data_IF_482758682094
#
_entry.id   IF_482758682094
#
_cell.length_a   1.000
_cell.length_b   1.000
_cell.length_c   1.000
_cell.angle_alpha   90.00
_cell.angle_beta   90.00
_cell.angle_gamma   90.00
#
_symmetry.space_group_name_H-M   'P 1'
#
loop_
_entity.id
_entity.type
_entity.pdbx_description
1 polymer ?
#
# COMPACT_ATOMS: atom_id res chain seq x y z
N UNK A 1 23.31 -13.88 1.86
CA UNK A 1 22.50 -14.05 2.69
C UNK A 1 21.72 -12.92 2.24
N UNK A 2 23.00 -11.03 2.62
CA UNK A 2 22.08 -10.05 2.85
C UNK A 2 21.73 -9.69 1.17
N UNK A 3 22.20 -10.05 -0.11
CA UNK A 3 21.33 -9.89 -1.01
C UNK A 3 19.79 -10.70 -1.25
N UNK A 4 19.77 -11.81 -0.28
CA UNK A 4 18.68 -12.73 -0.71
C UNK A 4 17.82 -11.85 0.74
N UNK A 5 18.22 -11.19 1.61
CA UNK A 5 16.93 -10.27 2.17
C UNK A 5 16.92 -8.99 1.49
N UNK A 6 17.71 -8.18 1.50
CA UNK A 6 17.40 -7.30 -0.18
C UNK A 6 16.43 -7.40 -1.12
N UNK A 7 16.59 -8.69 -1.58
CA UNK A 7 15.59 -9.31 -2.87
C UNK A 7 14.25 -9.45 -2.02
N UNK A 8 14.20 -10.12 -0.75
CA UNK A 8 13.17 -10.20 0.03
C UNK A 8 12.08 -9.22 0.42
N UNK A 9 12.98 -8.25 0.87
CA UNK A 9 12.69 -7.14 1.05
C UNK A 9 11.81 -5.69 0.13
N UNK A 10 12.41 -6.12 -0.99
CA UNK A 10 11.77 -5.37 -2.49
C UNK A 10 10.48 -6.51 -2.62
N UNK A 11 10.88 -7.51 -2.87
CA UNK A 11 9.41 -8.81 -2.94
C UNK A 11 7.82 -7.98 -1.98
N UNK A 12 8.40 -7.81 -0.98
CA UNK A 12 7.66 -7.68 0.72
C UNK A 12 7.05 -6.41 0.30
N UNK A 13 7.75 -5.03 -0.44
CA UNK A 13 6.70 -3.94 0.06
C UNK A 13 6.39 -3.63 -1.85
N UNK A 14 6.90 -4.42 -2.91
CA UNK A 14 5.86 -4.36 -4.01
C UNK A 14 4.46 -5.01 -3.39
N UNK A 15 4.52 -5.64 -2.44
CA UNK A 15 3.38 -6.75 -2.35
C UNK A 15 2.69 -6.19 -1.22
N UNK A 16 3.52 -5.44 -0.83
CA UNK A 16 2.46 -5.00 1.02
C UNK A 16 2.37 -3.39 1.04
N UNK A 17 3.17 -2.27 0.42
CA UNK A 17 3.76 -1.14 0.42
C UNK A 17 3.59 -0.30 -0.63
N UNK A 18 3.17 -0.97 -1.78
CA UNK A 18 4.14 0.01 -3.27
C UNK A 18 3.73 1.45 -3.28
N UNK A 19 3.00 1.97 -2.05
CA UNK A 19 2.80 3.42 -1.86
C UNK A 19 4.45 4.17 -1.37
N UNK A 20 5.04 3.09 -0.88
CA UNK A 20 6.36 3.23 0.12
C UNK A 20 7.61 2.95 -1.43
N UNK A 21 7.06 1.72 -2.25
CA UNK A 21 7.72 1.59 -3.31
C UNK A 21 7.84 2.51 -4.23
N UNK A 22 7.03 3.60 -4.82
CA UNK A 22 6.68 4.55 -5.63
C UNK A 22 7.62 5.96 -5.09
N UNK A 23 7.19 5.78 -3.69
CA UNK A 23 7.98 7.36 -3.38
C UNK A 23 9.43 6.84 -3.05
N UNK A 24 10.00 5.78 -2.64
CA UNK A 24 11.82 5.37 -2.79
C UNK A 24 11.94 5.68 -4.35
N UNK A 25 10.99 5.24 -5.07
CA UNK A 25 11.51 5.11 -6.74
C UNK A 25 12.01 6.77 -7.55
N UNK A 26 10.30 7.23 -7.07
CA UNK A 26 10.19 8.68 -7.42
C UNK A 26 11.64 9.58 -6.72
N UNK A 27 12.12 9.43 -5.81
CA UNK A 27 13.56 9.82 -4.59
C UNK A 27 14.73 9.36 -4.95
N UNK A 28 14.98 8.38 -5.75
CA UNK A 28 16.63 7.61 -6.10
C UNK A 28 16.82 7.23 -4.74
N UNK A 29 16.20 6.59 -3.77
CA UNK A 29 16.62 6.13 -2.49
C UNK A 29 16.37 5.01 -2.43
N UNK A 30 15.52 3.99 -3.19
CA UNK A 30 15.24 2.76 -2.65
C UNK A 30 15.48 1.56 -2.42
N UNK A 31 17.03 1.56 -3.27
CA UNK A 31 18.51 1.23 -2.90
C UNK A 31 18.79 1.09 -1.87
N UNK A 32 19.16 2.28 -1.55
CA UNK A 32 19.42 2.83 -0.53
C UNK A 32 19.12 2.21 1.21
N UNK A 33 17.40 2.42 0.83
CA UNK A 33 16.56 2.18 2.12
C UNK A 33 16.61 0.69 2.36
N UNK A 34 16.29 -0.35 1.20
CA UNK A 34 16.63 -1.45 1.21
C UNK A 34 18.09 -1.81 1.84
N UNK A 35 19.34 -1.54 1.42
CA UNK A 35 20.49 -2.05 2.16
C UNK A 35 20.26 -1.83 3.64
N UNK A 36 20.34 -0.93 4.26
CA UNK A 36 19.83 0.00 5.21
C UNK A 36 18.86 -0.92 6.09
N UNK A 37 17.96 -1.37 5.47
CA UNK A 37 16.85 -2.45 6.18
C UNK A 37 17.48 -3.47 6.42
N UNK A 38 18.42 -4.24 5.39
CA UNK A 38 18.48 -5.52 5.74
C UNK A 38 19.97 -5.64 6.43
N UNK A 39 20.58 -4.54 6.82
CA UNK A 39 21.50 -3.98 7.27
C UNK A 39 21.58 -4.04 8.97
N UNK A 40 19.98 -3.00 9.60
CA UNK A 40 19.65 -2.94 10.31
C UNK A 40 19.44 -4.15 11.31
N UNK A 41 18.91 -5.40 10.89
CA UNK A 41 18.76 -7.17 11.06
C UNK A 41 19.82 -7.65 11.26
N UNK A 42 21.27 -7.51 10.95
CA UNK A 42 22.42 -8.03 10.87
C UNK A 42 22.54 -8.50 12.19
N UNK A 43 22.83 -7.93 13.29
CA UNK A 43 23.04 -8.38 14.45
C UNK A 43 21.97 -9.91 14.83
N UNK A 44 20.48 -9.70 14.37
CA UNK A 44 19.78 -11.11 14.63
C UNK A 44 19.97 -12.26 13.41
N UNK A 45 20.52 -11.99 12.29
CA UNK A 45 21.23 -12.92 11.49
C UNK A 45 22.29 -13.58 12.33
N UNK A 46 23.01 -13.14 12.80
CA UNK A 46 24.34 -13.05 13.07
C UNK A 46 23.93 -14.10 14.67
N UNK A 47 23.92 -13.66 15.46
CA UNK A 47 22.82 -14.39 16.61
C UNK A 47 22.41 -15.72 16.07
N UNK A 48 21.37 -15.63 14.94
CA UNK A 48 20.51 -17.07 14.57
C UNK A 48 21.60 -18.30 14.01
N UNK A 49 22.38 -17.71 13.24
CA UNK A 49 23.52 -18.01 12.68
C UNK A 49 24.34 -18.87 14.15
N UNK A 50 25.13 -18.41 14.91
CA UNK A 50 25.40 -18.81 15.86
C UNK A 50 24.52 -19.95 16.90
N UNK A 51 23.28 -19.84 17.04
CA UNK A 51 22.16 -20.67 17.06
C UNK A 51 21.97 -21.73 16.09
N UNK A 52 22.81 -21.77 15.71
CA UNK A 52 22.73 -22.89 14.37
C UNK A 52 21.14 -23.54 13.96
N UNK A 53 20.78 -22.17 13.42
CA UNK A 53 19.31 -21.86 13.23
C UNK A 53 19.65 -22.34 11.13
N UNK A 54 19.06 -22.84 10.62
CA UNK A 54 18.43 -23.27 8.87
C UNK A 54 18.75 -22.09 8.53
N UNK A 55 19.25 -21.66 7.35
CA UNK A 55 19.40 -20.03 6.97
C UNK A 55 17.78 -19.90 6.29
N UNK A 56 17.11 -20.42 6.06
CA UNK A 56 15.60 -19.82 5.67
C UNK A 56 14.95 -19.30 6.85
N UNK A 57 14.76 -20.41 7.77
CA UNK A 57 14.49 -19.89 8.98
C UNK A 57 15.35 -18.20 9.73
N UNK A 58 15.95 -18.06 9.33
CA UNK A 58 17.08 -16.62 9.70
C UNK A 58 16.39 -15.72 8.41
N UNK A 59 16.36 -16.16 7.14
CA UNK A 59 15.99 -15.38 6.31
C UNK A 59 14.16 -14.37 6.99
N UNK A 60 13.65 -15.59 6.80
CA UNK A 60 12.38 -15.47 7.78
C UNK A 60 12.17 -14.24 8.81
N UNK A 61 13.09 -14.61 10.00
CA UNK A 61 13.42 -14.44 10.72
C UNK A 61 13.48 -12.55 10.80
N UNK A 62 15.02 -12.32 10.11
CA UNK A 62 15.11 -11.09 9.52
C UNK A 62 14.21 -10.38 8.78
N UNK A 63 13.53 -10.73 7.71
CA UNK A 63 12.43 -9.85 7.00
C UNK A 63 11.24 -9.69 8.01
N UNK A 64 10.88 -10.21 9.04
CA UNK A 64 9.77 -10.34 9.79
C UNK A 64 9.99 -9.29 10.71
N UNK A 65 11.28 -9.09 11.30
CA UNK A 65 12.36 -7.85 12.32
C UNK A 65 12.19 -6.80 11.30
N UNK A 66 12.95 -6.61 10.16
CA UNK A 66 13.01 -5.74 9.60
C UNK A 66 12.04 -4.88 8.31
N UNK A 67 10.56 -5.63 8.41
CA UNK A 67 9.54 -4.90 7.94
C UNK A 67 8.29 -4.75 9.21
N UNK A 68 8.70 -4.66 10.32
CA UNK A 68 7.74 -4.44 11.53
C UNK A 68 7.26 -3.22 12.12
N UNK A 69 7.71 -2.06 11.01
CA UNK A 69 7.00 -0.52 11.48
C UNK A 69 6.33 -0.56 9.92
N UNK A 70 6.24 -1.72 9.09
CA UNK A 70 6.00 -0.98 7.54
C UNK A 70 4.12 -1.93 7.72
N UNK A 71 4.08 -2.53 9.29
CA UNK A 71 2.65 -3.24 9.56
C UNK A 71 1.77 -2.08 10.58
N UNK A 72 0.70 -2.12 10.76
CA UNK A 72 -0.29 -2.74 9.27
C UNK A 72 -0.31 -2.03 7.66
N UNK A 73 -0.53 -2.65 6.44
CA UNK A 73 0.07 -2.32 4.98
C UNK A 73 -1.34 -1.11 5.11
N UNK A 74 -1.09 -0.31 4.67
CA UNK A 74 -2.34 1.05 4.32
C UNK A 74 -3.03 0.34 3.38
N UNK A 75 -2.09 0.11 2.23
CA UNK A 75 -2.45 -0.63 0.88
C UNK A 75 -3.05 -1.68 1.08
N UNK A 76 -2.58 -2.50 1.62
CA UNK A 76 -3.61 -3.92 1.94
C UNK A 76 -5.30 -3.80 2.69
N UNK A 77 -4.65 -3.29 3.94
CA UNK A 77 -6.26 -2.50 4.61
C UNK A 77 -7.54 -1.55 2.81
N UNK A 78 -6.64 -0.88 2.87
CA UNK A 78 -7.77 -0.24 1.44
C UNK A 78 -7.97 -1.21 0.34
N UNK A 79 -6.89 -2.27 0.00
CA UNK A 79 -7.58 -3.20 -1.03
C UNK A 79 -8.66 -4.10 -0.54
N UNK A 80 -8.49 -4.92 0.80
CA UNK A 80 -9.42 -5.89 1.87
C UNK A 80 -11.01 -4.85 1.52
N UNK A 81 -10.86 -3.28 1.69
CA UNK A 81 -12.10 -2.31 1.88
C UNK A 81 -12.74 -2.51 0.52
N UNK A 82 -12.21 -2.18 -0.52
CA UNK A 82 -12.52 -1.96 -1.97
C UNK A 82 -13.33 -3.42 -2.18
N UNK A 83 -12.58 -4.63 -2.10
CA UNK A 83 -12.85 -5.85 -2.51
C UNK A 83 -14.38 -6.09 -1.58
N UNK A 84 -14.74 -5.96 -0.70
CA UNK A 84 -15.60 -6.48 0.50
C UNK A 84 -16.91 -5.33 0.37
N UNK A 85 -16.31 -3.76 0.83
CA UNK A 85 -17.46 -2.85 0.35
C UNK A 85 -17.47 -2.30 -0.89
N UNK A 86 -16.73 -2.28 -2.09
CA UNK A 86 -16.85 -1.56 -3.05
C UNK A 86 -16.93 -2.32 -4.55
N UNK A 87 -17.30 -3.35 -4.31
CA UNK A 87 -16.54 -4.60 -5.05
C UNK A 87 -17.03 -4.21 -6.82
N UNK A 88 -17.89 -3.59 -6.98
CA UNK A 88 -18.29 -3.03 -8.81
C UNK A 88 -16.76 -1.97 -9.18
N UNK A 89 -16.42 -0.59 -8.19
CA UNK A 89 -15.09 -0.39 -8.29
C UNK A 89 -13.97 -1.26 -8.45
N UNK A 90 -13.72 -2.10 -7.21
CA UNK A 90 -12.45 -3.13 -7.26
C UNK A 90 -12.34 -3.77 -8.64
N UNK A 91 -13.63 -4.20 -9.58
CA UNK A 91 -13.58 -4.96 -10.41
C UNK A 91 -13.29 -4.44 -11.85
N UNK A 92 -14.05 -2.73 -11.61
CA UNK A 92 -13.55 -2.23 -12.99
C UNK A 92 -12.09 -1.33 -12.67
N UNK A 93 -11.51 -0.95 -11.74
CA UNK A 93 -10.14 -1.08 -11.13
C UNK A 93 -9.55 -2.15 -12.01
N UNK A 94 -9.60 -3.11 -11.40
CA UNK A 94 -8.88 -4.30 -11.80
C UNK A 94 -8.53 -4.57 -13.15
N UNK A 95 -10.09 -4.55 -14.00
CA UNK A 95 -10.12 -4.73 -15.16
C UNK A 95 -9.69 -4.03 -16.39
N UNK A 96 -9.57 -2.44 -15.75
CA UNK A 96 -8.55 -1.24 -16.65
C UNK A 96 -7.60 -1.14 -16.33
N UNK A 97 -6.87 -2.19 -15.36
CA UNK A 97 -5.08 -2.13 -14.44
C UNK A 97 -5.11 -1.00 -13.78
N UNK A 98 -5.92 -0.38 -13.31
CA UNK A 98 -5.70 0.88 -12.56
C UNK A 98 -5.28 0.75 -11.32
N UNK A 99 -5.88 -0.15 -10.49
CA UNK A 99 -6.50 -1.01 -8.87
C UNK A 99 -5.19 -0.05 -8.08
N UNK A 100 -3.89 -0.83 -8.57
CA UNK A 100 -2.80 -0.32 -7.73
C UNK A 100 -2.27 1.15 -7.41
N UNK A 101 -3.16 1.68 -8.57
CA UNK A 101 -2.08 3.33 -9.04
C UNK A 101 -3.33 4.37 -7.67
N UNK A 102 -4.86 3.53 -7.97
CA UNK A 102 -5.87 4.42 -7.20
C UNK A 102 -5.79 3.92 -5.71
N UNK A 103 -5.43 3.21 -5.48
CA UNK A 103 -5.39 2.63 -4.23
C UNK A 103 -4.08 3.47 -3.22
N UNK A 104 -3.12 4.02 -4.00
CA UNK A 104 -2.13 4.60 -3.80
C UNK A 104 -2.49 6.01 -3.52
N UNK A 105 -3.58 6.54 -4.60
CA UNK A 105 -4.51 8.11 -4.73
C UNK A 105 -5.35 7.74 -3.01
N UNK A 106 -6.02 6.67 -3.41
CA UNK A 106 -6.62 6.59 -1.54
C UNK A 106 -6.04 7.13 -0.36
N UNK A 107 -4.97 6.10 -0.87
CA UNK A 107 -4.24 5.83 1.04
C UNK A 107 -3.52 7.57 1.41
N UNK A 108 -3.28 8.58 0.18
CA UNK A 108 -3.12 9.93 0.09
C UNK A 108 -4.54 10.51 0.85
N UNK A 109 -5.54 10.23 0.27
CA UNK A 109 -6.81 10.94 0.65
C UNK A 109 -6.85 10.73 1.83
N UNK A 110 -6.74 9.41 2.31
CA UNK A 110 -6.97 9.21 4.19
C UNK A 110 -6.38 9.49 4.96
N UNK A 111 -5.15 9.81 4.78
CA UNK A 111 -3.77 10.14 5.29
C UNK A 111 -4.23 10.92 6.69
N UNK A 112 -4.84 11.92 6.62
CA UNK A 112 -5.37 12.46 7.89
C UNK A 112 -5.81 11.79 8.70
N UNK A 113 -7.23 11.03 7.81
CA UNK A 113 -7.39 10.08 8.99
C UNK A 113 -6.86 8.90 9.90
N UNK A 114 -5.84 8.32 8.61
CA UNK A 114 -4.68 7.07 9.65
C UNK A 114 -3.96 7.79 10.04
N UNK A 115 -3.45 9.10 10.08
CA UNK A 115 -2.58 9.89 11.35
C UNK A 115 -3.74 10.33 12.74
N UNK A 116 -4.65 10.74 12.61
CA UNK A 116 -5.39 10.82 13.88
C UNK A 116 -6.19 10.09 14.60
N UNK A 117 -6.43 8.74 13.74
CA UNK A 117 -6.48 7.80 14.38
C UNK A 117 -5.54 6.75 14.70
N UNK A 118 -4.17 7.10 14.74
CA UNK A 118 -2.72 6.59 14.46
C UNK A 118 -2.92 5.12 14.73
N UNK A 119 -3.70 5.22 13.13
CA UNK A 119 -3.79 3.67 12.59
C UNK A 119 -2.31 2.77 13.03
N UNK A 120 -2.88 1.17 13.36
CA UNK A 120 -1.78 0.70 13.90
C UNK A 120 -2.25 -0.77 14.16
N UNK A 121 -1.63 -2.29 14.20
CA UNK A 121 -1.31 -3.61 14.24
C UNK A 121 -2.49 -3.64 15.48
N UNK A 122 -2.93 -3.07 16.87
CA UNK A 122 -3.65 -3.06 17.80
C UNK A 122 -4.45 -1.99 17.21
N UNK A 123 -4.91 -1.56 16.24
CA UNK A 123 -6.32 -1.34 15.73
C UNK A 123 -6.83 -1.00 14.55
N UNK A 124 -6.18 -2.14 13.95
CA UNK A 124 -6.42 -2.24 12.95
C UNK A 124 -7.93 -2.79 12.48
N UNK A 125 -8.34 -3.91 13.07
CA UNK A 125 -10.01 -4.92 13.49
C UNK A 125 -10.85 -3.23 14.25
N UNK A 126 -10.66 -1.92 14.22
CA UNK A 126 -11.48 -1.48 15.00
C UNK A 126 -12.19 -0.70 13.87
N UNK A 127 -13.77 -1.00 14.67
CA UNK A 127 -14.61 -0.79 13.33
C UNK A 127 -14.71 0.58 13.50
N UNK A 128 -14.66 1.19 14.07
CA UNK A 128 -14.46 3.26 13.62
C UNK A 128 -13.87 3.37 12.69
N UNK A 129 -12.79 3.01 13.14
CA UNK A 129 -11.53 2.84 11.94
C UNK A 129 -11.77 2.55 10.78
N UNK A 130 -12.82 1.76 10.50
CA UNK A 130 -13.08 0.73 9.22
C UNK A 130 -14.25 1.74 8.83
N UNK A 131 -15.19 2.02 9.50
CA UNK A 131 -16.37 3.08 9.25
C UNK A 131 -15.61 4.74 8.59
N UNK A 132 -14.78 5.03 9.29
CA UNK A 132 -14.71 6.65 8.97
C UNK A 132 -13.47 6.35 7.65
N UNK A 133 -12.56 5.32 7.66
CA UNK A 133 -11.98 5.28 6.36
C UNK A 133 -12.66 4.80 5.28
N UNK A 134 -13.90 3.74 5.38
CA UNK A 134 -14.72 3.28 4.28
C UNK A 134 -15.74 4.79 4.09
N UNK A 135 -16.11 5.44 4.78
CA UNK A 135 -16.22 6.46 4.57
C UNK A 135 -15.86 7.69 3.57
N UNK A 136 -14.06 7.44 4.00
CA UNK A 136 -13.36 8.52 3.12
C UNK A 136 -13.15 7.75 1.47
N UNK A 137 -13.01 6.60 1.33
CA UNK A 137 -13.40 6.26 0.15
C UNK A 137 -14.10 5.67 -0.63
N UNK A 138 -15.57 6.28 0.25
CA UNK A 138 -16.88 6.56 -0.92
C UNK A 138 -16.96 7.43 -1.11
N UNK A 139 -17.14 8.70 -0.64
CA UNK A 139 -16.13 10.08 -1.08
C UNK A 139 -15.08 10.38 -2.09
N UNK A 140 -14.29 9.49 -2.02
CA UNK A 140 -13.25 9.86 -3.38
C UNK A 140 -13.50 9.45 -4.48
N UNK A 141 -13.98 7.77 -4.73
CA UNK A 141 -14.73 6.99 -5.63
C UNK A 141 -15.83 7.94 -6.30
N UNK A 142 -16.34 8.77 -5.39
CA UNK A 142 -17.52 9.76 -5.87
C UNK A 142 -17.31 11.15 -6.49
N UNK A 143 -15.81 11.29 -5.66
CA UNK A 143 -15.80 12.92 -6.66
C UNK A 143 -15.06 12.67 -8.06
N UNK A 144 -14.24 10.95 -7.99
CA UNK A 144 -13.47 10.83 -9.25
C UNK A 144 -14.73 10.40 -10.73
N UNK A 145 -16.13 9.79 -10.17
CA UNK A 145 -16.75 9.92 -10.94
C UNK A 145 -17.98 10.82 -11.65
N UNK A 146 -17.97 12.10 -10.73
CA UNK A 146 -18.34 13.38 -11.06
C UNK A 146 -17.22 14.01 -12.17
N UNK A 147 -16.02 14.02 -12.03
CA UNK A 147 -15.13 14.61 -12.66
C UNK A 147 -14.99 13.65 -14.24
N UNK A 148 -15.48 12.58 -14.43
CA UNK A 148 -15.63 11.74 -15.70
C UNK A 148 -16.66 12.03 -16.71
N UNK A 149 -17.78 12.42 -15.86
CA UNK A 149 -18.86 12.76 -16.31
C UNK A 149 -18.95 14.49 -16.63
N UNK A 150 -18.50 14.99 -16.21
CA UNK A 150 -18.54 16.33 -16.50
C UNK A 150 -17.32 16.16 -17.87
N UNK A 151 -16.31 15.78 -17.71
CA UNK A 151 -15.27 15.54 -19.08
C UNK A 151 -16.04 15.10 -20.41
N UNK A 152 -16.86 14.11 -20.39
CA UNK A 152 -17.82 13.57 -21.23
C UNK A 152 -18.75 14.60 -21.72
N UNK A 153 -19.32 15.49 -20.98
CA UNK A 153 -20.66 16.72 -21.52
C UNK A 153 -19.63 17.22 -22.05
N UNK A 154 -18.81 17.69 -21.75
CA UNK A 154 -17.99 19.27 -22.79
C UNK A 154 -17.49 18.40 -24.04
N UNK A 155 -17.46 16.76 -24.08
CA UNK A 155 -17.13 16.87 -25.79
C UNK A 155 -18.63 16.53 -26.81
N UNK A 156 -19.53 16.62 -25.93
CA UNK A 156 -20.94 16.78 -26.95
C UNK A 156 -20.94 17.31 -27.87
N UNK A 157 -21.05 17.41 -29.46
CA UNK A 157 -20.75 18.46 -30.41
C UNK A 157 -22.02 19.37 -30.53
N UNK A 158 -22.26 20.43 -29.92
CA UNK A 158 -23.45 21.08 -29.93
C UNK A 158 -24.25 21.24 -31.56
N UNK A 159 -25.66 20.33 -32.07
CA UNK A 159 -25.80 20.26 -33.02
C UNK A 159 -26.47 21.92 -33.31
N UNK A 160 -25.67 22.66 -33.87
CA UNK A 160 -26.22 23.86 -34.29
C UNK A 160 -27.66 23.52 -35.55
N UNK A 161 -28.83 23.15 -34.77
CA UNK A 161 -29.92 23.67 -35.79
C UNK A 161 -29.62 24.89 -36.76
N UNK A 162 -29.93 24.88 -37.98
CA UNK A 162 -30.28 25.33 -39.50
C UNK A 162 -31.50 26.10 -39.55
#
# INVERSE_FOLDING_TARGET
MQEVLVSKLLEYIRDNNPDLLFTLEAEDKLRVWLYEKAESVQPLSEQLKKDNQPEYIIIDRCLTEATVELRPSRYNYILNLLEQEFEANYNSLTESGLLQHEIINMIGYCEPVFEDLKFSIENEDNRFIQYVITGMISEYLQSNSENENVSNELQQPTKAEG
#
